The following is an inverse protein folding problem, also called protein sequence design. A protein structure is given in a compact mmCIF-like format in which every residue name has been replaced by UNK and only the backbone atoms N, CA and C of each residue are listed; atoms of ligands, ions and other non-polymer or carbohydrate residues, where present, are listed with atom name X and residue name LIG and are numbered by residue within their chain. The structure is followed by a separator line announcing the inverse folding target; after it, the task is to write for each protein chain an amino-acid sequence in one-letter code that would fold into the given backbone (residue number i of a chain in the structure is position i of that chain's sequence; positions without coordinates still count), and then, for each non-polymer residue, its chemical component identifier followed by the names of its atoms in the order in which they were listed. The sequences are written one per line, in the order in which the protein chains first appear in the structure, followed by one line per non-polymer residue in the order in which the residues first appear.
data_IF_643837099049
#
_entry.id   IF_643837099049
#
_cell.length_a   1.000
_cell.length_b   1.000
_cell.length_c   1.000
_cell.angle_alpha   90.00
_cell.angle_beta   90.00
_cell.angle_gamma   90.00
#
_symmetry.space_group_name_H-M   'P 1'
#
loop_
_entity.id
_entity.type
_entity.pdbx_description
1 polymer ?
#
# COMPACT_ATOMS: atom_id res chain seq x y z
N UNK A 1 -33.20 5.30 34.14
CA UNK A 1 -32.62 4.81 32.82
C UNK A 1 -32.99 5.20 31.38
N UNK A 2 -33.47 6.06 31.03
CA UNK A 2 -34.09 6.50 29.91
C UNK A 2 -33.64 8.09 29.58
N UNK A 3 -32.60 7.26 28.13
CA UNK A 3 -31.75 8.51 27.32
C UNK A 3 -33.19 9.20 26.19
N UNK A 4 -32.93 10.17 25.66
CA UNK A 4 -33.27 10.93 24.49
C UNK A 4 -33.67 10.23 23.63
N UNK A 5 -34.96 10.17 22.89
CA UNK A 5 -35.56 9.86 21.80
C UNK A 5 -34.49 11.09 20.50
N UNK A 6 -34.17 10.59 19.97
CA UNK A 6 -33.75 11.02 18.61
C UNK A 6 -34.33 11.37 17.25
N UNK A 7 -34.43 12.10 17.01
CA UNK A 7 -35.50 13.31 16.36
C UNK A 7 -35.84 12.63 14.61
N UNK A 8 -34.59 11.95 14.53
CA UNK A 8 -34.76 11.43 12.82
C UNK A 8 -35.07 9.99 12.72
N UNK A 9 -35.03 9.19 14.35
CA UNK A 9 -35.38 7.44 13.78
C UNK A 9 -36.16 6.84 15.26
N UNK A 10 -36.74 7.87 16.02
CA UNK A 10 -37.21 8.03 17.41
C UNK A 10 -36.67 6.91 18.31
N UNK A 11 -35.56 6.26 18.22
CA UNK A 11 -35.45 5.28 18.92
C UNK A 11 -34.73 5.88 20.46
N UNK A 12 -34.84 5.32 21.57
CA UNK A 12 -33.60 5.40 22.36
C UNK A 12 -32.42 5.52 22.78
N UNK A 13 -31.77 6.85 22.85
CA UNK A 13 -30.30 7.18 22.46
C UNK A 13 -30.13 7.41 24.71
N UNK A 14 -29.11 6.23 24.78
CA UNK A 14 -28.63 6.62 26.45
C UNK A 14 -28.07 7.88 26.16
N UNK A 15 -28.01 9.05 27.32
CA UNK A 15 -27.84 9.93 27.87
C UNK A 15 -25.90 10.32 26.97
N UNK A 16 -25.50 9.67 27.41
CA UNK A 16 -24.00 9.58 27.32
C UNK A 16 -23.31 9.37 25.89
N UNK A 17 -24.48 8.94 24.91
CA UNK A 17 -23.90 8.49 23.39
C UNK A 17 -24.34 10.21 22.63
N UNK A 18 -22.71 10.33 22.48
CA UNK A 18 -22.82 11.46 20.81
C UNK A 18 -23.83 11.41 19.83
N UNK A 19 -23.74 9.97 19.52
CA UNK A 19 -24.41 10.43 18.52
C UNK A 19 -25.75 8.94 18.23
N UNK A 20 -26.42 8.66 17.62
CA UNK A 20 -27.50 7.72 17.57
C UNK A 20 -26.76 6.48 16.95
N UNK A 21 -26.77 5.42 17.80
CA UNK A 21 -26.09 4.34 17.22
C UNK A 21 -27.18 3.88 16.12
N UNK A 22 -28.24 3.92 15.86
CA UNK A 22 -29.39 3.37 14.86
C UNK A 22 -29.61 3.90 14.00
N UNK A 23 -28.88 5.08 13.60
CA UNK A 23 -28.75 6.49 12.27
C UNK A 23 -28.14 7.16 11.84
N UNK A 24 -27.13 6.73 13.23
CA UNK A 24 -25.87 7.73 12.78
C UNK A 24 -26.01 9.55 12.75
N UNK A 25 -27.07 10.21 13.32
CA UNK A 25 -27.26 11.38 14.11
C UNK A 25 -26.68 11.91 15.02
N UNK A 26 -25.46 12.92 14.70
CA UNK A 26 -24.92 13.37 15.95
C UNK A 26 -25.87 14.32 16.86
N UNK A 27 -26.52 14.13 18.00
CA UNK A 27 -27.15 14.46 19.06
C UNK A 27 -26.49 15.88 19.68
N UNK A 28 -25.27 16.12 19.58
CA UNK A 28 -24.70 17.15 19.84
C UNK A 28 -24.64 18.41 19.11
N UNK A 29 -24.78 18.36 17.76
CA UNK A 29 -24.17 19.26 16.66
C UNK A 29 -25.64 19.66 16.38
N UNK A 30 -26.75 20.10 16.51
CA UNK A 30 -28.04 20.70 16.10
C UNK A 30 -28.37 21.65 15.07
N UNK A 31 -26.74 22.32 14.41
CA UNK A 31 -26.92 22.92 13.93
C UNK A 31 -25.88 23.18 12.57
N UNK A 32 -25.23 21.92 12.12
CA UNK A 32 -24.51 21.86 11.55
C UNK A 32 -24.56 21.36 10.16
N UNK A 33 -25.57 21.46 9.39
CA UNK A 33 -25.84 20.22 8.46
C UNK A 33 -24.48 20.33 7.07
N UNK A 34 -23.77 20.73 7.27
CA UNK A 34 -22.21 20.57 6.38
C UNK A 34 -22.01 18.74 6.50
N UNK A 35 -22.38 18.23 5.28
CA UNK A 35 -21.55 17.10 5.39
C UNK A 35 -20.29 16.69 5.20
N UNK A 36 -19.43 16.83 6.66
CA UNK A 36 -18.21 16.45 6.64
C UNK A 36 -17.93 14.84 6.38
N UNK A 37 -18.38 14.42 5.62
CA UNK A 37 -18.10 12.79 4.68
C UNK A 37 -17.84 11.68 6.06
N UNK A 38 -17.21 10.82 5.57
CA UNK A 38 -17.63 9.37 6.26
C UNK A 38 -16.86 9.20 7.92
N UNK A 39 -15.74 10.28 7.98
CA UNK A 39 -15.26 10.59 9.00
C UNK A 39 -15.79 11.95 9.78
N UNK A 40 -16.68 12.27 9.58
CA UNK A 40 -17.47 13.11 10.66
C UNK A 40 -16.45 14.76 10.97
N UNK A 41 -16.99 15.55 12.01
CA UNK A 41 -16.00 16.62 12.09
C UNK A 41 -15.01 17.17 13.00
N UNK A 42 -15.03 15.45 14.09
CA UNK A 42 -14.59 15.40 14.92
C UNK A 42 -12.92 14.85 14.44
N UNK A 43 -12.87 14.02 13.60
CA UNK A 43 -11.38 13.06 13.10
C UNK A 43 -10.67 13.81 12.17
N UNK A 44 -10.91 15.33 12.38
CA UNK A 44 -10.12 16.34 11.48
C UNK A 44 -8.97 16.78 12.30
N UNK A 45 -9.44 16.89 13.68
CA UNK A 45 -8.90 17.51 14.80
C UNK A 45 -7.49 16.47 15.40
N UNK A 46 -7.68 15.07 15.06
CA UNK A 46 -7.03 14.04 15.66
C UNK A 46 -5.79 13.67 15.09
N UNK A 47 -5.61 14.26 13.48
CA UNK A 47 -4.70 14.33 12.79
C UNK A 47 -3.68 15.07 13.25
N UNK A 48 -2.66 15.18 14.17
CA UNK A 48 -1.58 16.09 14.17
C UNK A 48 -0.43 14.69 13.99
N UNK A 49 -0.32 14.78 12.51
CA UNK A 49 0.87 14.70 12.03
C UNK A 49 1.77 14.98 12.43
N UNK A 50 2.61 14.38 12.89
CA UNK A 50 3.99 15.27 13.20
C UNK A 50 5.02 15.41 11.87
N UNK A 51 4.58 16.08 11.68
CA UNK A 51 5.27 16.12 10.02
C UNK A 51 6.54 17.54 10.06
N UNK A 52 7.76 17.46 9.71
CA UNK A 52 8.61 18.80 9.58
C UNK A 52 7.70 20.30 9.74
N UNK A 53 7.99 21.08 10.97
CA UNK A 53 7.68 22.26 11.10
C UNK A 53 7.63 23.24 9.92
N UNK A 54 7.98 22.64 8.61
CA UNK A 54 8.00 23.57 7.29
C UNK A 54 6.52 23.34 6.10
N UNK A 55 5.98 22.27 6.54
CA UNK A 55 4.93 21.32 5.44
C UNK A 55 3.50 21.84 6.32
N UNK A 56 3.63 22.23 6.99
CA UNK A 56 2.18 23.02 7.40
C UNK A 56 1.68 24.02 6.91
N UNK A 57 2.47 24.78 6.72
CA UNK A 57 2.00 26.37 5.59
C UNK A 57 1.42 25.97 3.98
N UNK A 58 2.30 24.48 3.77
CA UNK A 58 2.06 24.50 2.07
C UNK A 58 0.84 23.80 2.06
N UNK A 59 0.95 22.47 2.93
CA UNK A 59 -0.50 21.53 2.91
C UNK A 59 -1.84 23.02 3.24
N UNK A 60 -1.95 24.04 3.56
CA UNK A 60 -3.06 24.17 3.66
C UNK A 60 -3.83 24.98 3.07
N UNK A 61 -3.17 25.79 2.00
CA UNK A 61 -3.88 25.86 0.93
C UNK A 61 -4.36 24.86 -0.64
N UNK A 62 -3.58 23.99 -0.87
CA UNK A 62 -3.29 22.79 -1.62
C UNK A 62 -4.95 22.16 -0.68
N UNK A 63 -4.89 21.70 0.37
CA UNK A 63 -6.51 20.86 0.74
C UNK A 63 -7.21 21.67 0.58
N UNK A 64 -7.23 23.02 1.06
CA UNK A 64 -8.54 23.85 0.81
C UNK A 64 -8.86 24.36 -1.05
N UNK A 65 -8.31 23.98 -1.48
CA UNK A 65 -8.35 24.41 -3.08
C UNK A 65 -8.78 22.27 -3.54
N UNK A 66 -8.25 21.54 -3.01
CA UNK A 66 -8.40 19.98 -3.16
C UNK A 66 -10.09 19.73 -2.79
N UNK A 67 -10.62 20.51 -1.32
CA UNK A 67 -11.77 20.29 -0.46
C UNK A 67 -12.95 21.11 -1.54
N UNK A 68 -12.44 21.76 -2.24
CA UNK A 68 -13.52 22.64 -2.87
C UNK A 68 -13.64 21.92 -4.27
N UNK A 69 -12.65 20.91 -4.84
CA UNK A 69 -12.53 20.77 -6.13
C UNK A 69 -13.44 19.46 -6.00
N UNK A 70 -13.28 18.47 -4.82
CA UNK A 70 -13.95 17.57 -4.35
C UNK A 70 -15.60 17.89 -3.97
N UNK A 71 -15.47 19.11 -3.04
CA UNK A 71 -17.26 19.27 -3.22
C UNK A 71 -17.95 19.63 -4.27
N UNK A 72 -17.56 19.99 -5.71
CA UNK A 72 -18.07 20.24 -6.87
C UNK A 72 -17.98 18.93 -7.85
N UNK A 73 -17.22 18.22 -7.98
CA UNK A 73 -17.27 16.97 -8.08
C UNK A 73 -18.55 16.30 -7.26
N UNK A 74 -19.20 16.02 -6.04
CA UNK A 74 -19.69 15.16 -5.46
C UNK A 74 -21.30 16.31 -6.14
N UNK A 75 -21.16 17.39 -6.38
CA UNK A 75 -22.55 17.92 -6.75
C UNK A 75 -22.67 18.01 -7.69
N UNK A 76 -21.60 17.59 -8.86
CA UNK A 76 -22.16 16.77 -10.51
C UNK A 76 -22.35 15.81 -10.46
N UNK A 77 -21.73 14.61 -9.46
CA UNK A 77 -21.98 13.13 -9.68
C UNK A 77 -23.61 13.03 -8.97
N UNK A 78 -24.17 14.03 -7.81
CA UNK A 78 -25.14 14.03 -7.43
C UNK A 78 -26.49 14.25 -8.56
N UNK A 79 -26.16 15.55 -9.48
CA UNK A 79 -27.16 16.23 -10.24
C UNK A 79 -27.32 14.66 -11.37
N UNK A 80 -25.92 14.02 -11.69
CA UNK A 80 -26.01 13.18 -12.75
C UNK A 80 -26.69 11.72 -12.46
N UNK A 81 -26.75 11.59 -11.21
CA UNK A 81 -27.03 10.13 -10.85
C UNK A 81 -28.79 10.14 -9.90
N UNK A 82 -29.51 10.96 -10.00
CA UNK A 82 -30.50 11.71 -9.87
C UNK A 82 -31.65 11.16 -11.17
N UNK A 83 -31.16 11.34 -12.49
CA UNK A 83 -31.46 11.25 -14.00
C UNK A 83 -31.64 9.80 -14.73
N UNK A 84 -30.50 8.87 -14.23
CA UNK A 84 -30.40 7.71 -14.08
C UNK A 84 -29.89 6.53 -13.41
N UNK A 85 -30.72 5.63 -12.65
CA UNK A 85 -29.98 5.32 -11.92
C UNK A 85 -29.23 4.02 -12.27
N UNK A 86 -28.36 3.92 -13.70
CA UNK A 86 -27.36 2.72 -14.20
C UNK A 86 -26.24 2.93 -15.18
N UNK A 87 -26.13 4.65 -14.83
CA UNK A 87 -24.98 4.61 -15.65
C UNK A 87 -24.25 5.93 -14.80
N UNK A 88 -23.07 5.81 -13.70
CA UNK A 88 -22.17 6.15 -13.15
C UNK A 88 -21.64 7.33 -14.49
N UNK A 89 -22.30 8.75 -13.72
CA UNK A 89 -21.45 10.05 -14.33
C UNK A 89 -20.05 10.01 -14.70
N UNK A 90 -19.87 10.14 -16.64
CA UNK A 90 -18.56 10.31 -16.93
C UNK A 90 -18.00 11.65 -16.92
N UNK A 91 -18.00 12.29 -15.82
CA UNK A 91 -17.26 13.60 -15.63
C UNK A 91 -15.84 14.08 -15.97
N UNK A 92 -15.69 14.59 -17.01
CA UNK A 92 -14.14 14.69 -17.41
C UNK A 92 -13.56 16.40 -16.46
N UNK A 93 -13.08 15.81 -15.13
CA UNK A 93 -12.35 16.97 -14.42
C UNK A 93 -10.95 17.15 -14.33
N UNK A 94 -10.84 18.55 -14.54
CA UNK A 94 -9.07 19.36 -14.78
C UNK A 94 -8.76 19.79 -13.40
N UNK A 95 -7.83 19.58 -12.63
CA UNK A 95 -7.24 19.63 -11.67
C UNK A 95 -5.88 20.68 -12.11
N UNK A 96 -6.14 22.40 -11.84
CA UNK A 96 -5.09 23.25 -11.70
C UNK A 96 -4.77 23.64 -10.29
N UNK A 97 -3.67 23.33 -10.42
CA UNK A 97 -3.20 24.10 -8.77
C UNK A 97 -2.28 25.37 -9.42
N UNK A 98 -2.55 26.31 -8.18
CA UNK A 98 -2.14 28.09 -8.48
C UNK A 98 -0.39 27.59 -8.54
N UNK A 99 0.20 27.27 -9.21
CA UNK A 99 1.89 27.62 -9.01
C UNK A 99 2.11 28.49 -10.80
N UNK A 100 2.79 29.54 -10.22
CA UNK A 100 3.13 30.33 -11.71
C UNK A 100 3.86 29.79 -12.48
N UNK A 101 3.10 29.42 -13.57
CA UNK A 101 3.54 29.06 -14.81
C UNK A 101 2.83 27.61 -14.94
N UNK A 102 1.97 26.37 -13.99
CA UNK A 102 1.69 25.56 -13.99
C UNK A 102 0.68 25.20 -14.98
N UNK A 103 0.71 24.54 -15.94
CA UNK A 103 0.03 24.19 -17.26
C UNK A 103 -1.13 22.64 -16.55
N UNK A 104 -3.02 23.15 -16.57
CA UNK A 104 -3.50 22.30 -15.99
C UNK A 104 -3.37 20.95 -16.82
N UNK A 105 -3.64 20.38 -15.47
CA UNK A 105 -3.60 18.53 -16.00
C UNK A 105 -4.86 18.35 -16.61
N UNK A 106 -5.19 17.98 -17.43
CA UNK A 106 -6.51 17.56 -17.95
C UNK A 106 -6.72 15.94 -17.87
N UNK A 107 -7.42 15.32 -17.05
CA UNK A 107 -7.53 13.93 -16.60
C UNK A 107 -9.02 13.50 -17.32
N UNK A 108 -8.64 12.98 -19.17
CA UNK A 108 -9.95 12.39 -19.70
C UNK A 108 -10.09 11.12 -19.03
N UNK A 109 -11.41 11.07 -19.06
CA UNK A 109 -11.92 9.58 -18.75
C UNK A 109 -12.01 8.58 -19.95
N UNK A 110 -10.95 8.14 -20.33
CA UNK A 110 -11.39 7.28 -21.45
C UNK A 110 -12.34 5.53 -21.42
N UNK A 111 -13.56 6.50 -21.86
CA UNK A 111 -14.62 5.69 -22.24
C UNK A 111 -14.53 4.84 -23.18
N UNK A 112 -14.00 3.50 -23.51
CA UNK A 112 -14.55 2.90 -24.86
C UNK A 112 -14.76 3.72 -26.47
N UNK A 113 -13.28 4.09 -27.06
CA UNK A 113 -12.84 3.24 -28.33
C UNK A 113 -11.91 3.50 -28.90
N UNK A 114 -10.65 2.85 -28.59
CA UNK A 114 -9.76 2.61 -29.25
C UNK A 114 -9.10 1.09 -29.47
N UNK A 115 -9.16 0.39 -30.59
CA UNK A 115 -8.63 -0.82 -31.08
C UNK A 115 -8.14 -1.79 -29.83
N UNK A 116 -8.17 -2.61 -30.31
CA UNK A 116 -7.39 -4.35 -29.28
C UNK A 116 -5.83 -3.74 -29.98
N UNK A 117 -5.62 -2.76 -29.38
CA UNK A 117 -3.61 -2.97 -29.09
C UNK A 117 -4.18 -3.94 -27.83
N UNK A 118 -3.61 -5.22 -27.38
CA UNK A 118 -3.45 -5.77 -27.27
C UNK A 118 -2.60 -5.15 -25.79
N UNK A 119 -2.87 -4.54 -24.64
CA UNK A 119 -2.10 -4.04 -23.72
C UNK A 119 -1.03 -5.01 -23.68
N UNK A 120 0.15 -4.70 -24.04
CA UNK A 120 1.73 -5.17 -23.15
C UNK A 120 1.19 -5.93 -22.05
N UNK A 121 0.97 -7.61 -22.10
CA UNK A 121 0.40 -8.02 -20.95
C UNK A 121 1.95 -7.83 -20.07
N UNK A 122 1.76 -7.16 -19.29
CA UNK A 122 3.09 -6.88 -18.43
C UNK A 122 3.45 -8.35 -18.23
N UNK A 123 4.50 -9.10 -19.18
CA UNK A 123 4.79 -10.24 -18.60
C UNK A 123 5.56 -10.32 -17.60
N UNK A 124 4.92 -11.02 -16.75
CA UNK A 124 5.00 -11.44 -14.92
C UNK A 124 6.61 -11.39 -15.41
N UNK A 125 7.51 -10.64 -14.88
CA UNK A 125 8.93 -10.59 -14.63
C UNK A 125 8.59 -11.48 -13.57
N UNK A 126 9.42 -12.89 -14.53
CA UNK A 126 10.16 -14.29 -13.45
C UNK A 126 11.26 -13.99 -13.77
N UNK A 127 11.07 -13.48 -12.08
CA UNK A 127 12.49 -12.99 -11.29
C UNK A 127 13.41 -14.35 -11.31
N UNK A 128 14.61 -14.32 -12.34
CA UNK A 128 15.35 -15.01 -12.37
C UNK A 128 16.24 -15.64 -11.03
N UNK A 129 16.12 -16.57 -10.41
CA UNK A 129 17.07 -16.63 -9.32
C UNK A 129 18.53 -17.13 -9.50
N UNK A 130 19.46 -16.82 -8.45
CA UNK A 130 20.33 -17.32 -8.93
C UNK A 130 20.85 -18.61 -8.62
N UNK A 131 21.62 -19.41 -9.84
CA UNK A 131 21.23 -20.93 -9.68
C UNK A 131 23.28 -20.94 -9.37
N UNK A 132 23.07 -21.98 -8.56
CA UNK A 132 25.31 -22.73 -8.59
C UNK A 132 24.93 -24.00 -9.68
N UNK A 133 26.09 -23.86 -10.40
CA UNK A 133 26.16 -25.27 -11.42
C UNK A 133 26.15 -26.30 -10.57
N UNK A 134 25.92 -27.56 -11.41
CA UNK A 134 25.97 -28.53 -11.09
C UNK A 134 26.89 -29.74 -10.45
N UNK A 135 28.02 -29.04 -11.13
CA UNK A 135 29.69 -29.30 -10.17
C UNK A 135 30.12 -29.08 -8.90
N UNK A 136 29.40 -27.62 -8.74
CA UNK A 136 29.41 -27.18 -7.13
C UNK A 136 28.26 -27.52 -6.21
N UNK A 137 27.55 -27.98 -6.50
CA UNK A 137 26.54 -29.05 -6.02
C UNK A 137 26.92 -30.55 -5.55
N UNK A 138 27.34 -30.63 -6.27
CA UNK A 138 28.02 -32.10 -6.19
C UNK A 138 29.17 -31.98 -4.74
N UNK A 139 29.68 -31.16 -4.38
CA UNK A 139 30.82 -31.09 -3.75
C UNK A 139 30.38 -30.44 -2.23
N UNK A 140 28.63 -30.22 -2.09
CA UNK A 140 28.21 -30.14 -0.74
C UNK A 140 28.48 -31.28 0.26
N UNK A 141 28.58 -32.67 0.02
CA UNK A 141 28.35 -33.38 0.35
C UNK A 141 28.96 -33.55 1.65
N UNK A 142 30.89 -32.80 1.53
CA UNK A 142 31.92 -32.71 2.45
C UNK A 142 32.12 -31.71 2.88
N UNK A 143 31.31 -30.58 2.47
CA UNK A 143 31.70 -29.49 3.34
C UNK A 143 30.95 -29.33 4.59
N UNK A 144 31.51 -28.58 5.19
CA UNK A 144 31.17 -27.81 6.90
C UNK A 144 29.48 -27.25 6.70
N UNK A 145 28.69 -27.13 7.30
CA UNK A 145 27.04 -26.83 7.25
C UNK A 145 27.24 -25.65 8.18
N UNK A 146 27.00 -24.70 8.14
CA UNK A 146 26.77 -22.94 9.06
C UNK A 146 25.43 -22.36 8.42
N UNK A 147 24.60 -22.02 9.56
CA UNK A 147 23.43 -21.49 9.65
C UNK A 147 23.80 -19.83 9.45
N UNK A 148 23.35 -18.87 8.41
CA UNK A 148 23.85 -17.90 8.54
C UNK A 148 23.28 -16.74 9.51
N UNK A 149 23.52 -15.48 9.87
CA UNK A 149 22.63 -14.59 10.90
C UNK A 149 22.09 -13.78 9.85
N UNK A 150 20.55 -13.65 10.51
CA UNK A 150 19.75 -13.10 9.70
C UNK A 150 19.17 -11.83 10.78
N UNK A 151 18.78 -11.14 9.73
CA UNK A 151 17.92 -9.74 10.39
C UNK A 151 16.53 -9.62 9.77
N UNK A 152 15.67 -9.34 9.90
CA UNK A 152 14.18 -9.50 9.48
C UNK A 152 13.33 -8.40 9.90
N UNK A 153 13.32 -7.61 9.01
CA UNK A 153 12.15 -6.02 8.98
C UNK A 153 10.81 -6.34 8.26
N UNK A 154 9.74 -6.02 9.26
CA UNK A 154 8.60 -6.53 8.62
C UNK A 154 8.25 -4.83 8.65
N UNK A 155 6.95 -5.07 7.38
CA UNK A 155 6.46 -4.09 6.47
C UNK A 155 4.74 -4.31 6.57
N UNK A 156 3.75 -3.72 6.67
CA UNK A 156 2.37 -3.44 6.43
C UNK A 156 2.27 -4.60 4.98
N UNK A 157 3.27 -3.92 4.21
CA UNK A 157 2.89 -5.17 2.75
C UNK A 157 4.18 -5.76 2.38
N UNK A 158 5.18 -6.01 3.23
CA UNK A 158 6.37 -6.50 2.85
C UNK A 158 6.85 -6.75 3.79
N UNK A 159 8.17 -7.85 3.54
CA UNK A 159 8.94 -8.74 4.90
C UNK A 159 10.41 -8.55 3.97
N UNK A 160 11.51 -7.77 4.74
CA UNK A 160 12.96 -7.43 4.16
C UNK A 160 13.49 -8.98 5.10
N UNK A 161 14.32 -10.33 4.56
CA UNK A 161 15.52 -10.61 5.21
C UNK A 161 16.69 -10.06 4.56
N UNK A 162 17.62 -9.93 5.48
CA UNK A 162 18.91 -9.61 5.54
C UNK A 162 19.77 -10.71 5.85
N UNK A 163 20.23 -11.36 5.18
CA UNK A 163 21.32 -12.18 5.21
C UNK A 163 22.48 -12.27 5.34
N UNK A 164 23.19 -11.43 5.94
CA UNK A 164 24.89 -11.95 6.32
C UNK A 164 25.56 -13.16 5.93
N UNK A 165 26.32 -13.14 5.06
CA UNK A 165 26.88 -14.26 4.06
C UNK A 165 28.60 -14.16 4.01
N UNK A 166 29.43 -14.16 5.19
CA UNK A 166 30.72 -13.42 4.70
C UNK A 166 31.64 -14.34 4.66
N UNK A 167 32.52 -13.65 3.90
CA UNK A 167 33.46 -14.20 2.65
C UNK A 167 32.59 -15.21 1.73
N UNK A 168 31.83 -14.73 1.22
CA UNK A 168 30.98 -15.29 -0.13
C UNK A 168 31.10 -13.70 -0.88
N UNK A 169 31.88 -13.94 -2.49
CA UNK A 169 32.07 -12.70 -2.78
C UNK A 169 31.16 -12.44 -3.99
N UNK A 170 30.69 -13.53 -4.61
CA UNK A 170 29.72 -13.73 -5.70
C UNK A 170 28.63 -13.57 -6.08
N UNK A 171 27.30 -13.45 -6.17
CA UNK A 171 26.16 -13.89 -6.22
C UNK A 171 26.03 -15.51 -6.36
N UNK A 172 26.77 -15.82 -7.98
CA UNK A 172 26.85 -16.41 -8.27
C UNK A 172 27.44 -18.16 -7.56
N UNK A 173 27.90 -17.97 -6.60
CA UNK A 173 27.70 -18.64 -5.15
C UNK A 173 26.88 -18.85 -4.03
N UNK A 174 25.73 -18.28 -5.22
CA UNK A 174 24.37 -18.47 -3.97
C UNK A 174 23.45 -19.03 -4.97
N UNK A 175 22.46 -20.21 -4.14
CA UNK A 175 21.57 -20.82 -4.93
C UNK A 175 20.71 -20.29 -4.22
N UNK A 176 19.45 -19.64 -4.76
CA UNK A 176 18.15 -19.66 -4.19
C UNK A 176 16.89 -20.17 -5.19
N UNK A 177 16.22 -21.05 -4.32
CA UNK A 177 15.06 -22.28 -4.18
C UNK A 177 14.01 -21.79 -3.59
N UNK A 178 13.31 -21.99 -4.51
CA UNK A 178 11.84 -21.54 -4.15
C UNK A 178 10.72 -23.06 -3.99
N UNK A 179 10.61 -23.52 -2.87
CA UNK A 179 9.78 -24.68 -2.84
C UNK A 179 8.07 -24.35 -2.12
N UNK A 180 7.15 -24.51 -3.05
CA UNK A 180 5.68 -23.94 -2.21
C UNK A 180 5.84 -22.42 -1.31
N UNK A 181 6.17 -23.09 -0.01
CA UNK A 181 5.78 -21.85 0.87
C UNK A 181 7.77 -21.84 1.91
N UNK A 182 8.50 -22.35 1.47
CA UNK A 182 9.74 -22.52 1.57
C UNK A 182 10.84 -21.70 0.87
N UNK A 183 11.62 -20.83 1.44
CA UNK A 183 12.79 -20.43 0.61
C UNK A 183 13.75 -20.78 1.22
N UNK A 184 14.68 -21.36 0.14
CA UNK A 184 16.09 -22.08 0.78
C UNK A 184 17.05 -21.66 -0.02
N UNK A 185 17.55 -21.00 1.02
CA UNK A 185 19.07 -20.23 0.51
C UNK A 185 20.44 -20.87 1.19
N UNK A 186 21.31 -20.80 -0.52
CA UNK A 186 22.57 -22.35 0.21
C UNK A 186 23.58 -21.32 -0.54
N UNK A 187 24.40 -20.47 0.30
CA UNK A 187 25.73 -20.13 -0.34
C UNK A 187 26.97 -21.10 -0.38
N UNK A 188 27.41 -20.80 -0.75
CA UNK A 188 28.68 -21.72 -1.28
C UNK A 188 30.77 -21.01 -1.02
N UNK A 189 30.96 -21.50 0.03
CA UNK A 189 32.23 -21.29 0.47
C UNK A 189 33.48 -22.65 0.22
N UNK A 190 34.54 -22.51 0.29
CA UNK A 190 35.38 -23.49 0.01
C UNK A 190 35.65 -24.91 1.26
N UNK A 191 34.96 -24.31 2.13
CA UNK A 191 35.61 -24.88 3.59
C UNK A 191 33.37 -25.26 4.00
N UNK A 192 32.61 -24.11 3.60
CA UNK A 192 31.62 -24.15 4.36
C UNK A 192 30.65 -23.76 3.56
N UNK A 193 29.44 -24.49 3.58
CA UNK A 193 28.13 -24.18 3.38
C UNK A 193 27.15 -23.12 4.23
N UNK A 194 26.67 -22.32 4.17
CA UNK A 194 25.70 -21.39 4.88
C UNK A 194 24.31 -22.20 3.72
N UNK A 195 23.14 -22.53 4.99
CA UNK A 195 21.94 -23.04 4.73
C UNK A 195 21.11 -22.35 5.74
N UNK A 196 20.07 -21.46 5.08
CA UNK A 196 18.80 -21.20 5.18
C UNK A 196 17.70 -21.41 4.61
N UNK A 197 16.59 -21.70 5.38
CA UNK A 197 15.45 -22.21 5.35
C UNK A 197 14.17 -21.19 5.78
N UNK A 198 13.35 -20.36 5.00
CA UNK A 198 12.52 -19.87 5.38
C UNK A 198 11.13 -20.01 4.89
N UNK A 199 10.31 -20.07 6.14
CA UNK A 199 9.24 -20.61 5.75
C UNK A 199 8.21 -18.96 5.63
N UNK A 200 7.57 -18.41 4.68
CA UNK A 200 7.20 -17.89 4.49
C UNK A 200 5.91 -17.72 3.05
N UNK A 201 4.63 -17.58 3.04
CA UNK A 201 3.44 -17.54 2.51
C UNK A 201 3.37 -16.54 1.41
N UNK A 202 4.55 -15.69 1.03
CA UNK A 202 4.51 -14.19 0.55
C UNK A 202 5.47 -14.21 -0.61
N UNK A 203 5.06 -14.05 -1.98
CA UNK A 203 6.28 -14.40 -2.97
C UNK A 203 7.00 -13.53 -2.84
N UNK A 204 8.34 -14.13 -3.35
CA UNK A 204 9.05 -13.53 -3.52
C UNK A 204 9.37 -12.30 -4.46
N UNK A 205 9.53 -10.67 -4.57
CA UNK A 205 9.34 -9.98 -5.36
C UNK A 205 10.53 -9.14 -5.77
N UNK A 206 11.71 -9.04 -5.39
CA UNK A 206 13.05 -9.11 -5.20
C UNK A 206 14.59 -9.59 -4.45
N UNK A 207 15.32 -9.41 -4.82
CA UNK A 207 16.85 -9.70 -4.25
C UNK A 207 17.48 -8.98 -4.44
N UNK A 208 18.43 -9.04 -3.92
CA UNK A 208 20.27 -8.45 -4.29
C UNK A 208 21.04 -8.78 -3.34
N UNK A 209 22.30 -8.70 -3.44
CA UNK A 209 23.70 -8.93 -2.65
C UNK A 209 24.78 -8.27 -3.20
N UNK A 210 25.04 -7.47 -1.70
CA UNK A 210 26.18 -6.64 -2.05
C UNK A 210 26.53 -6.72 -0.64
N UNK A 211 28.02 -6.43 -0.14
CA UNK A 211 28.80 -6.01 0.76
C UNK A 211 28.66 -7.10 1.52
N UNK A 212 28.42 -8.89 0.85
CA UNK A 212 28.60 -9.81 1.60
C UNK A 212 26.56 -10.01 2.38
N UNK A 213 25.82 -9.17 2.15
CA UNK A 213 24.48 -9.30 2.67
C UNK A 213 23.70 -9.87 1.68
N UNK A 214 22.92 -10.55 1.65
CA UNK A 214 21.58 -11.07 0.96
C UNK A 214 20.45 -10.47 1.49
N UNK A 215 19.60 -9.63 0.35
CA UNK A 215 18.67 -9.25 1.05
C UNK A 215 17.40 -9.65 -0.11
N UNK A 216 16.54 -10.43 0.91
CA UNK A 216 14.83 -11.46 -0.09
C UNK A 216 14.29 -10.32 0.14
N UNK A 217 13.43 -9.77 -0.59
CA UNK A 217 12.39 -8.73 -0.47
C UNK A 217 10.74 -10.10 -0.52
N UNK A 218 9.92 -9.75 0.07
CA UNK A 218 8.50 -10.62 -0.12
C UNK A 218 7.37 -9.49 0.34
N UNK A 219 6.32 -9.70 -0.39
CA UNK A 219 5.38 -8.96 -0.87
C UNK A 219 4.13 -9.06 -1.88
N UNK A 220 3.00 -8.53 -1.62
CA UNK A 220 2.22 -8.62 -2.38
C UNK A 220 2.24 -7.73 -3.77
N UNK A 221 2.33 -8.35 -4.92
CA UNK A 221 2.26 -7.91 -6.11
C UNK A 221 1.07 -7.03 -6.30
#
# INVERSE_FOLDING_TARGET
MFGEKCTRCGKHVGKKHEFCSSCGLDLKNKGDDTDYGLLGKNDMNDFDFNLPRGLNMLLKPLMKELTKQMGELDKEIRREGDKNPGRAARSNFSISFGTPGGKPIRIDNMGEQRARQVAPQREKRILKLPKVSEDKLKKIKKLKKGEPNTNVRRLSDRIIYEISLPGVEYIDDINISNLENVIEVRAFLEELVYEKNIEISMPLINYSFEDEILVLEFGLR
#
